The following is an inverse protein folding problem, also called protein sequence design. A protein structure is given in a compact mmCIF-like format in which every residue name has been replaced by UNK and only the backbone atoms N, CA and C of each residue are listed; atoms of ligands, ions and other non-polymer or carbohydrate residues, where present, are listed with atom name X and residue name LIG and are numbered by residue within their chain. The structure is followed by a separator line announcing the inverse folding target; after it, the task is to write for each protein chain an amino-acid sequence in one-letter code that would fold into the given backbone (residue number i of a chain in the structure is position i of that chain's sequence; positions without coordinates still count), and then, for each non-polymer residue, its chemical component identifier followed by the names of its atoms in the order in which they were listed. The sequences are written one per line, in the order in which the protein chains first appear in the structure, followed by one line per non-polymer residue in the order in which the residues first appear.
data_IF_004648110579
#
_entry.id   IF_004648110579
#
_cell.length_a   1.000
_cell.length_b   1.000
_cell.length_c   1.000
_cell.angle_alpha   90.00
_cell.angle_beta   90.00
_cell.angle_gamma   90.00
#
_symmetry.space_group_name_H-M   'P 1'
#
loop_
_entity.id
_entity.type
_entity.pdbx_description
1 polymer ?
#
# COMPACT_ATOMS: atom_id res chain seq x y z
N UNK A 1 -53.02 8.06 12.48
CA UNK A 1 -51.27 7.58 12.43
C UNK A 1 -50.32 7.46 12.13
N UNK A 2 -48.97 8.71 12.45
CA UNK A 2 -48.41 8.88 11.88
C UNK A 2 -47.10 7.62 11.31
N UNK A 3 -46.90 7.58 10.39
CA UNK A 3 -46.47 6.43 9.37
C UNK A 3 -44.67 7.21 9.88
N UNK A 4 -43.76 6.39 10.84
CA UNK A 4 -42.87 6.61 10.78
C UNK A 4 -42.14 6.63 9.43
N UNK A 5 -41.43 7.22 9.02
CA UNK A 5 -40.45 7.51 7.67
C UNK A 5 -39.14 6.45 8.26
N UNK A 6 -38.74 5.60 7.05
CA UNK A 6 -38.07 4.27 7.48
C UNK A 6 -36.54 5.44 7.69
N UNK A 7 -35.87 4.63 8.74
CA UNK A 7 -34.64 5.10 9.64
C UNK A 7 -33.38 5.45 7.79
N UNK A 8 -32.72 6.36 7.58
CA UNK A 8 -31.96 6.40 6.86
C UNK A 8 -30.72 5.52 7.00
N UNK A 9 -30.17 4.52 5.88
CA UNK A 9 -29.02 4.14 5.80
C UNK A 9 -28.03 4.44 5.98
N UNK A 10 -27.17 4.08 7.35
CA UNK A 10 -25.84 4.48 8.01
C UNK A 10 -24.64 4.29 6.93
N UNK A 11 -23.89 5.92 6.86
CA UNK A 11 -22.91 5.99 5.67
C UNK A 11 -21.55 5.22 6.39
N UNK A 12 -20.51 5.16 5.35
CA UNK A 12 -19.38 4.43 5.83
C UNK A 12 -18.61 5.74 6.65
N UNK A 13 -18.99 6.85 6.21
CA UNK A 13 -18.16 7.94 7.16
C UNK A 13 -19.07 8.18 8.19
N UNK A 14 -19.89 8.03 8.56
CA UNK A 14 -20.88 8.40 9.45
C UNK A 14 -20.51 6.58 10.45
N UNK A 15 -20.50 5.59 10.43
CA UNK A 15 -20.31 4.69 10.46
C UNK A 15 -18.64 4.65 11.38
N UNK A 16 -18.04 5.07 10.38
CA UNK A 16 -15.98 5.55 10.69
C UNK A 16 -16.91 6.25 12.33
N UNK A 17 -17.05 7.93 11.79
CA UNK A 17 -17.17 8.98 13.05
C UNK A 17 -17.85 8.32 14.17
N UNK A 18 -18.20 7.35 14.31
CA UNK A 18 -18.74 6.59 15.24
C UNK A 18 -17.96 5.55 16.32
N UNK A 19 -17.02 4.64 15.35
CA UNK A 19 -16.35 3.70 15.57
C UNK A 19 -15.36 4.23 16.12
N UNK A 20 -14.60 5.36 15.37
CA UNK A 20 -13.31 5.99 16.05
C UNK A 20 -13.46 6.99 17.04
N UNK A 21 -14.37 7.48 17.33
CA UNK A 21 -15.10 8.45 18.72
C UNK A 21 -15.48 7.48 19.59
N UNK A 22 -15.55 6.48 19.75
CA UNK A 22 -15.87 5.49 20.75
C UNK A 22 -14.33 5.10 21.05
N UNK A 23 -13.57 4.66 20.18
CA UNK A 23 -12.08 4.36 19.96
C UNK A 23 -11.55 4.32 19.12
N UNK A 24 -10.35 5.50 19.05
CA UNK A 24 -9.64 6.03 18.43
C UNK A 24 -8.26 5.34 18.13
N UNK A 25 -8.13 4.09 18.84
CA UNK A 25 -7.17 3.05 18.05
C UNK A 25 -7.87 1.85 17.13
N UNK A 26 -8.69 2.51 17.04
CA UNK A 26 -9.02 0.77 15.59
C UNK A 26 -8.41 0.96 14.68
N UNK A 27 -8.13 -0.20 14.42
CA UNK A 27 -6.61 -0.17 13.23
C UNK A 27 -7.84 -0.19 12.18
N UNK A 28 -7.52 -0.02 10.98
CA UNK A 28 -8.86 -0.52 9.74
C UNK A 28 -9.12 -1.89 9.51
N UNK A 29 -8.74 -2.52 10.03
CA UNK A 29 -9.26 -4.25 10.20
C UNK A 29 -10.16 -4.50 10.80
N UNK A 30 -9.57 -3.86 12.16
CA UNK A 30 -10.58 -4.07 12.72
C UNK A 30 -12.25 -3.24 13.05
N UNK A 31 -11.70 -1.77 12.15
CA UNK A 31 -13.02 -0.73 12.02
C UNK A 31 -13.88 -1.81 10.66
N UNK A 32 -13.17 -2.86 9.55
CA UNK A 32 -14.08 -3.16 8.49
C UNK A 32 -14.85 -4.25 9.08
N UNK A 33 -14.37 -5.17 10.57
CA UNK A 33 -14.75 -6.35 10.75
C UNK A 33 -16.03 -5.93 11.45
N UNK A 34 -15.94 -4.87 12.04
CA UNK A 34 -17.15 -4.43 12.97
C UNK A 34 -18.69 -3.81 11.71
N UNK A 35 -17.88 -3.46 10.48
CA UNK A 35 -19.08 -2.88 9.56
C UNK A 35 -19.88 -4.36 9.11
N UNK A 36 -19.00 -5.34 8.90
CA UNK A 36 -19.45 -6.23 8.56
C UNK A 36 -20.67 -7.12 9.61
N UNK A 37 -19.88 -6.94 10.54
CA UNK A 37 -20.66 -7.47 12.01
C UNK A 37 -22.30 -6.81 12.26
N UNK A 38 -21.94 -5.48 11.59
CA UNK A 38 -23.13 -4.39 11.69
C UNK A 38 -24.31 -4.86 10.54
N UNK A 39 -23.44 -5.49 10.13
CA UNK A 39 -24.84 -6.54 8.70
C UNK A 39 -24.90 -5.02 7.48
N UNK A 40 -23.53 -4.37 7.64
CA UNK A 40 -23.25 -3.48 6.39
C UNK A 40 -22.56 -4.53 5.07
N UNK A 41 -22.92 -4.17 3.98
CA UNK A 41 -21.95 -4.91 2.49
C UNK A 41 -21.27 -3.72 2.55
N UNK A 42 -20.59 -4.43 1.42
CA UNK A 42 -19.31 -3.85 1.39
C UNK A 42 -17.98 -3.39 2.32
N UNK A 43 -17.14 -2.74 2.10
CA UNK A 43 -16.15 -2.75 3.14
C UNK A 43 -16.22 -1.16 2.95
N UNK A 44 -15.14 -0.44 4.18
CA UNK A 44 -14.42 0.65 4.24
C UNK A 44 -13.17 0.74 3.91
N UNK A 45 -13.37 1.80 2.88
CA UNK A 45 -12.13 1.81 2.29
C UNK A 45 -10.83 2.28 3.20
N UNK A 46 -9.68 2.36 3.08
CA UNK A 46 -8.40 2.63 3.65
C UNK A 46 -8.56 4.00 3.85
N UNK A 47 -8.39 4.75 2.66
CA UNK A 47 -8.52 6.34 2.18
C UNK A 47 -9.65 6.71 2.79
N UNK A 48 -11.07 6.45 3.05
CA UNK A 48 -11.76 6.45 3.84
C UNK A 48 -11.94 6.72 5.31
N UNK A 49 -11.21 5.78 5.73
CA UNK A 49 -10.32 5.58 7.56
C UNK A 49 -9.71 6.54 7.94
N UNK A 50 -8.40 6.42 6.96
CA UNK A 50 -7.81 7.76 7.45
C UNK A 50 -8.59 9.35 6.73
N UNK A 51 -9.04 9.53 6.08
CA UNK A 51 -9.55 10.91 5.88
C UNK A 51 -10.50 11.36 7.25
N UNK A 52 -11.36 10.12 7.83
CA UNK A 52 -11.82 10.33 9.08
C UNK A 52 -11.25 10.50 10.01
N UNK A 53 -10.28 10.06 10.53
CA UNK A 53 -9.47 10.37 11.64
C UNK A 53 -8.69 11.40 11.78
N UNK A 54 -7.89 12.43 10.41
CA UNK A 54 -7.68 13.21 9.99
C UNK A 54 -8.62 14.03 10.48
N UNK A 55 -9.95 14.12 9.97
CA UNK A 55 -11.18 14.91 10.43
C UNK A 55 -11.33 14.84 11.94
N UNK A 56 -11.30 13.78 12.66
CA UNK A 56 -11.39 13.44 13.52
C UNK A 56 -10.25 14.10 14.74
N UNK A 57 -9.35 14.82 14.17
CA UNK A 57 -7.87 15.73 14.50
C UNK A 57 -7.23 14.07 15.45
N UNK A 58 -7.47 12.81 15.08
CA UNK A 58 -6.77 11.80 15.78
C UNK A 58 -5.53 11.67 14.79
N UNK A 59 -4.60 12.25 15.44
CA UNK A 59 -3.31 11.82 15.16
C UNK A 59 -2.75 10.55 14.85
N UNK A 60 -2.56 10.33 13.66
CA UNK A 60 -1.67 8.62 13.50
C UNK A 60 -0.13 9.20 14.29
N UNK A 61 0.02 8.97 15.64
CA UNK A 61 1.18 8.65 16.50
C UNK A 61 1.65 7.04 16.10
N UNK A 62 2.47 6.70 15.31
CA UNK A 62 3.10 5.42 15.88
C UNK A 62 3.50 4.85 16.76
N UNK A 63 2.31 5.23 17.67
CA UNK A 63 2.69 4.22 19.20
C UNK A 63 2.44 2.58 18.53
N UNK A 64 3.70 1.63 18.99
CA UNK A 64 3.62 0.74 18.83
C UNK A 64 2.90 0.09 20.37
N UNK A 65 1.40 0.06 20.69
CA UNK A 65 1.17 -0.21 21.78
C UNK A 65 1.79 -2.26 21.73
N UNK A 66 2.64 -2.05 22.71
CA UNK A 66 3.01 -3.58 22.98
C UNK A 66 2.16 -4.31 23.92
N UNK A 67 1.23 -4.97 23.18
CA UNK A 67 0.44 -6.25 23.93
C UNK A 67 1.41 -7.48 23.44
N UNK A 68 1.22 -8.29 24.55
CA UNK A 68 1.65 -9.30 25.29
C UNK A 68 1.78 -10.45 24.07
N UNK A 69 2.99 -10.82 24.53
CA UNK A 69 3.26 -12.52 23.55
C UNK A 69 1.87 -13.65 24.09
N UNK A 70 1.54 -14.23 22.77
CA UNK A 70 1.32 -15.21 23.15
C UNK A 70 1.67 -16.23 23.41
N UNK A 71 1.08 -17.09 24.32
CA UNK A 71 1.80 -18.61 24.97
C UNK A 71 1.59 -19.40 24.13
N UNK A 72 2.46 -20.39 23.92
CA UNK A 72 2.99 -20.95 22.91
C UNK A 72 1.37 -22.83 23.01
N UNK A 73 1.43 -23.10 21.51
CA UNK A 73 0.79 -24.58 21.58
C UNK A 73 -0.92 -24.32 20.91
N UNK A 74 -0.89 -24.23 19.55
CA UNK A 74 -1.42 -25.12 18.62
C UNK A 74 -1.17 -24.83 16.91
N UNK A 75 -0.74 -26.14 16.94
CA UNK A 75 -0.49 -25.91 15.29
C UNK A 75 -1.95 -25.88 14.46
N UNK A 76 -2.23 -25.38 13.44
CA UNK A 76 -2.56 -25.39 12.39
C UNK A 76 -1.95 -26.77 11.31
N UNK A 77 -2.07 -27.40 10.64
CA UNK A 77 -2.02 -27.64 9.83
C UNK A 77 -2.01 -26.74 8.42
N UNK A 78 -1.14 -26.07 7.84
CA UNK A 78 -1.69 -24.82 6.58
C UNK A 78 -0.81 -25.78 5.51
N UNK A 79 -1.90 -25.83 4.42
CA UNK A 79 -1.42 -26.35 3.49
C UNK A 79 -0.40 -25.13 2.55
N UNK A 80 0.98 -25.22 2.17
CA UNK A 80 1.91 -24.44 1.85
C UNK A 80 1.47 -23.28 0.32
N UNK A 81 0.57 -22.24 0.62
CA UNK A 81 0.45 -21.15 -0.18
C UNK A 81 1.91 -20.85 -1.11
N UNK A 82 1.38 -21.17 -2.37
CA UNK A 82 2.78 -20.57 -2.99
C UNK A 82 3.06 -19.58 -3.21
N UNK A 83 4.49 -19.27 -3.10
CA UNK A 83 5.13 -17.80 -2.66
C UNK A 83 5.56 -17.49 -4.25
N UNK A 84 5.26 -16.41 -4.63
CA UNK A 84 5.86 -15.50 -5.80
C UNK A 84 7.14 -14.75 -5.67
N UNK A 85 7.99 -14.76 -6.33
CA UNK A 85 9.20 -13.87 -6.04
C UNK A 85 8.96 -12.72 -6.91
N UNK A 86 8.71 -11.74 -7.24
CA UNK A 86 8.58 -10.37 -8.16
C UNK A 86 9.93 -9.54 -7.52
N UNK A 87 10.17 -8.83 -8.98
CA UNK A 87 10.95 -7.23 -8.68
C UNK A 87 10.25 -6.17 -9.22
N UNK A 88 10.20 -5.36 -7.97
CA UNK A 88 9.74 -4.04 -8.50
C UNK A 88 10.49 -2.75 -8.55
N UNK A 89 10.86 -2.33 -9.84
CA UNK A 89 11.25 -1.10 -10.41
C UNK A 89 11.09 -0.23 -10.32
N UNK A 90 11.11 0.89 -9.82
CA UNK A 90 10.55 2.44 -9.97
C UNK A 90 10.99 2.83 -11.51
N UNK A 91 10.26 2.89 -12.41
CA UNK A 91 10.30 3.57 -13.86
C UNK A 91 11.15 4.98 -14.04
N UNK A 92 12.22 5.24 -14.95
CA UNK A 92 12.62 6.73 -14.89
C UNK A 92 13.63 7.33 -14.33
N UNK A 93 13.52 5.97 -13.15
CA UNK A 93 14.56 6.51 -11.96
C UNK A 93 16.44 6.03 -12.94
N UNK A 94 17.49 6.94 -12.65
CA UNK A 94 18.92 6.30 -13.00
C UNK A 94 19.82 6.97 -11.50
N UNK A 95 20.30 6.32 -11.04
CA UNK A 95 20.64 4.31 -10.90
C UNK A 95 19.16 4.16 -10.65
N UNK A 96 18.77 2.79 -10.64
CA UNK A 96 17.47 2.34 -10.27
C UNK A 96 17.28 1.97 -8.86
N UNK A 97 16.10 2.43 -8.52
CA UNK A 97 15.56 2.34 -7.54
C UNK A 97 14.35 1.15 -7.53
N UNK A 98 14.90 0.00 -6.68
CA UNK A 98 14.08 -0.71 -6.82
C UNK A 98 14.22 -2.36 -5.74
N UNK A 99 13.14 -3.33 -5.37
CA UNK A 99 12.69 -3.89 -4.74
C UNK A 99 12.29 -5.27 -4.81
N UNK A 100 13.21 -6.35 -4.60
CA UNK A 100 12.67 -7.77 -4.47
C UNK A 100 11.64 -8.50 -3.24
N UNK A 101 10.80 -8.53 -3.51
CA UNK A 101 9.96 -9.46 -2.81
C UNK A 101 9.43 -10.43 -3.47
N UNK A 102 8.92 -11.17 -2.22
CA UNK A 102 8.54 -12.54 -2.04
C UNK A 102 7.06 -12.53 -1.45
N UNK A 103 5.72 -12.70 -1.73
CA UNK A 103 4.72 -12.42 -1.62
C UNK A 103 3.86 -14.19 -1.73
N UNK A 104 2.90 -14.52 -0.68
CA UNK A 104 2.47 -15.70 -0.97
C UNK A 104 0.77 -15.28 -1.98
N UNK A 105 0.44 -16.46 -2.64
CA UNK A 105 -0.92 -15.59 -3.80
C UNK A 105 -1.45 -15.00 -2.45
N UNK A 106 -1.97 -13.55 -3.53
CA UNK A 106 -2.56 -12.65 -2.98
C UNK A 106 -3.49 -12.13 -3.88
N UNK A 107 -4.21 -11.03 -3.65
CA UNK A 107 -4.98 -10.05 -4.64
C UNK A 107 -4.18 -9.16 -5.45
N UNK A 108 -4.40 -8.38 -6.23
CA UNK A 108 -3.31 -7.29 -6.74
C UNK A 108 -3.81 -5.74 -5.47
N UNK A 109 -5.01 -6.05 -4.47
CA UNK A 109 -5.14 -4.54 -3.55
C UNK A 109 -4.06 -5.25 -2.37
N UNK A 110 -4.09 -6.81 -2.26
CA UNK A 110 -2.82 -7.29 -1.00
C UNK A 110 -1.57 -6.98 -1.64
N UNK A 111 -1.35 -6.85 -2.83
CA UNK A 111 -0.07 -6.72 -3.37
C UNK A 111 0.25 -5.27 -3.69
N UNK A 112 -0.63 -3.93 -3.64
CA UNK A 112 -0.59 -2.93 -3.73
C UNK A 112 0.09 -2.59 -2.03
N UNK A 113 -0.45 -3.11 -1.21
CA UNK A 113 -0.46 -2.58 0.47
C UNK A 113 1.13 -3.34 0.68
N UNK A 114 1.63 -4.28 -0.08
CA UNK A 114 3.42 -4.48 0.28
C UNK A 114 3.58 -3.63 -0.55
N UNK A 115 4.10 -3.46 -1.92
CA UNK A 115 4.04 -2.13 -2.92
C UNK A 115 4.91 -0.82 -1.90
N UNK A 116 3.68 -0.44 -1.52
CA UNK A 116 3.68 1.07 -0.81
C UNK A 116 4.21 0.63 0.69
N UNK A 117 4.71 -0.28 1.53
CA UNK A 117 5.06 -0.72 2.41
C UNK A 117 6.78 -1.22 2.24
N UNK A 118 7.21 -1.70 1.16
CA UNK A 118 8.31 -1.85 0.71
C UNK A 118 8.92 -0.74 0.14
N UNK A 119 8.07 0.47 -0.73
CA UNK A 119 8.41 1.76 -1.07
C UNK A 119 8.81 2.77 0.27
N UNK A 120 7.82 2.44 1.19
CA UNK A 120 8.13 3.59 2.56
C UNK A 120 7.06 4.83 2.31
N UNK A 121 5.70 4.34 1.62
CA UNK A 121 4.68 5.37 0.92
C UNK A 121 3.45 5.11 1.76
N UNK A 122 2.85 6.21 1.85
CA UNK A 122 1.88 6.26 2.90
C UNK A 122 0.21 5.94 2.36
N UNK A 123 0.23 5.46 1.52
CA UNK A 123 -1.42 4.95 0.38
C UNK A 123 -2.03 5.90 0.32
N UNK A 124 -1.41 7.52 0.48
CA UNK A 124 -2.42 8.77 0.39
C UNK A 124 -2.80 9.21 -0.85
N UNK A 125 -2.84 8.47 -2.21
CA UNK A 125 -3.15 8.94 -3.59
C UNK A 125 -3.90 7.48 -4.08
N UNK A 126 -4.40 7.38 -4.93
CA UNK A 126 -5.19 6.71 -6.16
C UNK A 126 -3.78 5.91 -6.46
N UNK A 127 -4.39 4.87 -6.60
CA UNK A 127 -3.76 3.70 -7.92
C UNK A 127 -3.96 2.45 -8.59
N UNK A 128 -3.40 2.84 -9.82
CA UNK A 128 -3.67 1.23 -10.76
C UNK A 128 -2.80 0.46 -11.30
N UNK A 129 -3.17 -1.05 -11.19
CA UNK A 129 -2.47 -1.89 -11.94
C UNK A 129 -3.06 -2.09 -13.94
N UNK A 130 -2.02 -1.83 -14.64
CA UNK A 130 -1.87 -2.01 -15.76
C UNK A 130 -1.52 -3.34 -16.16
N UNK A 131 -2.26 -3.90 -16.46
CA UNK A 131 -1.86 -5.78 -17.23
C UNK A 131 -2.46 -6.37 -18.40
N UNK A 132 -1.78 -6.12 -19.72
CA UNK A 132 -2.38 -6.59 -20.73
C UNK A 132 -3.56 -5.81 -21.59
N UNK A 133 -2.79 -4.37 -21.33
CA UNK A 133 -3.60 -3.43 -21.75
C UNK A 133 -5.39 -3.17 -20.62
N UNK A 134 -5.47 -3.82 -20.05
CA UNK A 134 -6.45 -3.52 -19.02
C UNK A 134 -5.91 -3.20 -17.56
N UNK A 135 -7.23 -2.32 -16.53
CA UNK A 135 -6.66 -1.36 -15.61
C UNK A 135 -7.38 -1.95 -14.85
N UNK A 136 -6.69 -2.15 -13.44
CA UNK A 136 -7.27 -2.75 -12.32
C UNK A 136 -7.25 -1.81 -11.13
N UNK A 137 -8.02 -1.30 -10.15
CA UNK A 137 -7.71 -0.57 -9.22
C UNK A 137 -8.86 -0.93 -7.93
N UNK A 138 -9.32 0.45 -7.46
CA UNK A 138 -9.87 0.15 -6.14
C UNK A 138 -11.27 -0.05 -6.99
N UNK A 139 -12.43 -1.05 -6.17
CA UNK A 139 -13.88 -1.18 -6.67
C UNK A 139 -14.83 0.91 -7.46
N UNK A 140 -14.00 1.66 -6.47
CA UNK A 140 -15.45 2.68 -5.99
C UNK A 140 -14.48 3.56 -7.52
N UNK A 141 -13.58 3.25 -8.27
CA UNK A 141 -12.88 3.88 -9.15
C UNK A 141 -13.32 3.57 -10.81
N UNK A 142 -14.66 2.82 -10.84
CA UNK A 142 -15.30 2.50 -12.28
C UNK A 142 -16.40 3.28 -12.26
N UNK A 143 -16.95 4.12 -11.20
CA UNK A 143 -18.01 4.95 -11.30
C UNK A 143 -17.51 6.30 -12.03
N UNK A 144 -16.22 6.20 -12.29
CA UNK A 144 -15.63 8.04 -12.65
C UNK A 144 -16.07 7.95 -14.19
N UNK A 145 -16.89 7.68 -14.80
CA UNK A 145 -17.10 7.65 -16.05
C UNK A 145 -16.10 7.71 -17.09
N UNK A 146 -14.77 8.08 -16.70
CA UNK A 146 -13.72 8.09 -17.52
C UNK A 146 -13.25 7.12 -19.14
N UNK A 147 -14.39 6.40 -19.53
CA UNK A 147 -14.23 5.64 -20.57
C UNK A 147 -13.42 4.79 -20.84
N UNK A 148 -13.10 4.19 -19.24
CA UNK A 148 -11.32 3.17 -19.51
C UNK A 148 -12.36 1.86 -18.48
N UNK A 149 -12.78 0.53 -18.32
CA UNK A 149 -13.24 -0.15 -17.59
C UNK A 149 -12.05 -0.50 -16.62
N UNK A 150 -12.84 -0.11 -15.42
CA UNK A 150 -11.69 -0.49 -14.43
C UNK A 150 -12.27 -1.73 -13.67
N UNK A 151 -11.28 -2.67 -13.46
CA UNK A 151 -11.22 -4.10 -12.85
C UNK A 151 -11.35 -4.00 -11.21
N UNK A 152 -12.10 -4.54 -10.53
CA UNK A 152 -11.83 -4.62 -8.77
C UNK A 152 -10.38 -4.75 -8.85
N UNK A 153 -9.18 -4.85 -8.19
CA UNK A 153 -8.22 -5.24 -7.80
C UNK A 153 -8.20 -6.28 -6.84
N UNK A 154 -9.55 -6.29 -6.12
CA UNK A 154 -9.22 -7.62 -4.91
C UNK A 154 -9.83 -8.73 -5.74
N UNK A 155 -10.84 -8.92 -6.95
CA UNK A 155 -11.36 -9.84 -7.94
C UNK A 155 -9.89 -10.90 -8.50
N UNK A 156 -8.66 -10.38 -8.68
CA UNK A 156 -7.47 -11.06 -9.01
C UNK A 156 -6.24 -11.52 -8.29
N UNK A 157 -5.80 -12.59 -8.23
CA UNK A 157 -4.75 -13.39 -7.67
C UNK A 157 -3.52 -13.32 -8.54
N UNK A 158 -2.45 -12.99 -8.03
CA UNK A 158 -1.43 -13.28 -8.48
C UNK A 158 -1.14 -14.38 -9.48
N UNK A 159 -1.77 -15.39 -9.45
CA UNK A 159 -1.41 -17.08 -9.51
C UNK A 159 -1.93 -16.83 -11.15
N UNK A 160 -3.31 -15.97 -11.05
CA UNK A 160 -3.86 -16.17 -12.49
C UNK A 160 -2.99 -14.74 -13.44
N UNK A 161 -2.16 -14.30 -12.88
CA UNK A 161 -1.44 -13.36 -13.82
C UNK A 161 -0.08 -13.69 -14.20
N UNK A 162 0.08 -15.22 -13.31
CA UNK A 162 1.62 -15.75 -13.85
C UNK A 162 1.52 -16.70 -14.36
N UNK A 163 0.10 -17.55 -13.90
CA UNK A 163 0.07 -18.68 -15.65
C UNK A 163 -0.21 -18.25 -16.50
N UNK A 164 -0.78 -16.74 -16.96
CA UNK A 164 -0.32 -16.90 -18.22
C UNK A 164 0.48 -16.09 -18.64
N UNK A 165 1.21 -16.62 -18.38
CA UNK A 165 2.91 -16.19 -18.93
C UNK A 165 4.08 -16.50 -17.66
N UNK A 166 5.79 -17.22 -18.40
CA UNK A 166 6.27 -17.48 -17.34
C UNK A 166 7.09 -16.33 -17.33
N UNK A 167 7.09 -15.03 -17.38
CA UNK A 167 7.99 -14.04 -17.27
C UNK A 167 7.52 -12.72 -17.36
N UNK A 168 5.98 -12.74 -16.71
CA UNK A 168 4.99 -12.07 -16.30
C UNK A 168 5.24 -10.64 -15.87
N UNK A 169 5.18 -9.50 -16.66
CA UNK A 169 5.79 -7.72 -16.31
C UNK A 169 4.34 -7.55 -16.56
N UNK A 170 3.82 -6.40 -15.72
CA UNK A 170 3.08 -5.80 -15.44
C UNK A 170 2.88 -4.13 -14.90
N UNK A 171 2.50 -3.22 -14.61
CA UNK A 171 2.77 -1.72 -14.26
C UNK A 171 2.02 -1.35 -12.98
N UNK A 172 2.77 -1.19 -12.05
CA UNK A 172 1.78 -0.46 -10.67
C UNK A 172 1.60 1.31 -11.16
N UNK A 173 1.05 1.94 -10.93
CA UNK A 173 1.03 3.54 -11.10
C UNK A 173 0.21 4.25 -9.89
N UNK A 174 0.69 4.87 -9.40
CA UNK A 174 0.69 5.17 -7.61
C UNK A 174 0.42 7.00 -8.03
N UNK A 175 -0.17 7.33 -7.26
CA UNK A 175 -0.62 9.15 -7.50
C UNK A 175 -0.43 9.56 -9.01
N UNK A 176 -1.94 9.33 -9.41
CA UNK A 176 -2.27 9.99 -11.03
C UNK A 176 -1.49 11.49 -10.80
N UNK A 177 -1.62 12.20 -10.32
CA UNK A 177 -0.57 13.32 -9.97
C UNK A 177 0.52 13.40 -10.69
N UNK A 178 1.55 12.61 -9.87
CA UNK A 178 2.81 12.53 -9.80
C UNK A 178 3.10 11.21 -10.91
N UNK A 179 2.21 10.35 -11.25
CA UNK A 179 2.23 9.22 -11.85
C UNK A 179 3.83 8.50 -11.77
N UNK A 180 3.86 7.90 -10.44
CA UNK A 180 4.45 6.61 -10.35
C UNK A 180 4.82 5.52 -10.41
N UNK A 181 5.23 5.20 -11.69
CA UNK A 181 4.92 4.18 -12.80
C UNK A 181 6.09 2.75 -11.94
N UNK A 182 5.93 1.57 -11.18
CA UNK A 182 6.30 0.42 -11.24
C UNK A 182 6.61 -0.35 -12.29
N UNK A 183 7.50 -0.74 -12.55
CA UNK A 183 7.17 -1.82 -13.53
C UNK A 183 7.39 -3.10 -12.46
N UNK A 184 6.83 -3.91 -12.19
CA UNK A 184 6.35 -5.24 -11.70
C UNK A 184 7.06 -6.27 -12.42
N UNK A 185 8.31 -7.39 -12.10
CA UNK A 185 8.68 -8.27 -13.31
C UNK A 185 8.37 -9.67 -12.25
N UNK A 186 7.53 -10.57 -12.75
CA UNK A 186 7.31 -11.85 -12.11
C UNK A 186 8.97 -12.59 -12.82
N UNK A 187 9.67 -12.80 -10.97
CA UNK A 187 11.01 -13.73 -11.43
C UNK A 187 10.98 -15.48 -10.98
N UNK A 188 10.19 -15.92 -10.48
CA UNK A 188 10.21 -17.50 -10.04
C UNK A 188 9.20 -17.72 -8.90
N UNK A 189 8.31 -18.75 -8.95
CA UNK A 189 7.92 -19.27 -7.46
C UNK A 189 9.10 -19.76 -6.97
N UNK A 190 8.96 -19.34 -5.35
CA UNK A 190 9.94 -20.01 -4.65
C UNK A 190 8.95 -21.23 -3.80
N UNK A 191 9.85 -22.12 -2.82
CA UNK A 191 9.42 -22.95 -1.78
C UNK A 191 9.44 -22.31 -0.65
N UNK A 192 8.23 -22.49 0.08
CA UNK A 192 8.37 -21.35 1.34
C UNK A 192 9.30 -22.35 2.61
N UNK A 193 10.05 -21.39 2.43
CA UNK A 193 10.84 -21.55 4.00
C UNK A 193 10.18 -21.85 5.38
N UNK A 194 10.37 -23.13 5.96
CA UNK A 194 10.22 -22.85 7.54
C UNK A 194 10.17 -21.73 8.27
N UNK A 195 9.20 -21.35 9.02
CA UNK A 195 9.82 -19.96 10.16
C UNK A 195 9.90 -18.77 9.41
N UNK A 196 9.74 -19.04 8.39
CA UNK A 196 9.98 -17.73 7.18
C UNK A 196 8.29 -16.82 7.37
N UNK A 197 8.46 -15.67 7.68
CA UNK A 197 7.50 -15.01 7.35
C UNK A 197 6.91 -14.45 6.09
N UNK A 198 5.47 -14.32 5.57
CA UNK A 198 5.87 -13.47 4.16
C UNK A 198 4.74 -12.74 4.38
N UNK A 199 4.44 -11.96 3.47
CA UNK A 199 5.03 -10.63 2.85
C UNK A 199 7.14 -10.92 3.25
N UNK A 200 7.90 -10.59 2.51
CA UNK A 200 9.52 -10.32 2.99
C UNK A 200 9.70 -9.69 1.14
N UNK A 201 10.37 -8.79 1.99
CA UNK A 201 11.83 -8.29 0.68
C UNK A 201 12.93 -9.23 1.17
N UNK A 202 13.26 -9.18 -0.13
CA UNK A 202 14.18 -10.52 -0.15
C UNK A 202 16.10 -9.33 -0.73
N UNK A 203 15.76 -8.72 -1.15
CA UNK A 203 16.65 -7.62 -1.91
C UNK A 203 16.16 -6.03 -2.30
N UNK A 204 16.91 -5.34 -2.59
CA UNK A 204 16.49 -3.58 -2.90
C UNK A 204 17.84 -3.03 -2.75
N UNK A 205 17.43 -1.62 -3.58
CA UNK A 205 18.68 -0.98 -3.57
C UNK A 205 18.15 1.09 -3.52
N UNK A 206 18.32 1.56 -2.70
CA UNK A 206 18.04 3.38 -2.92
C UNK A 206 16.89 3.75 -2.10
N UNK A 207 16.74 4.52 -1.54
CA UNK A 207 15.35 5.28 -1.17
C UNK A 207 14.46 5.49 -1.97
N UNK A 208 13.27 5.19 -2.01
CA UNK A 208 12.25 5.56 -2.78
C UNK A 208 11.41 7.23 -2.44
N UNK A 209 11.51 8.01 -3.50
CA UNK A 209 11.18 9.17 -3.77
C UNK A 209 10.58 10.19 -2.59
N UNK A 210 10.65 10.82 -1.56
CA UNK A 210 9.27 11.37 -0.99
C UNK A 210 8.20 11.39 -1.49
N UNK A 211 6.66 11.29 -0.69
CA UNK A 211 5.81 11.36 -0.98
C UNK A 211 5.59 13.30 -1.50
N UNK A 212 5.08 13.45 -2.68
CA UNK A 212 4.65 14.68 -3.52
C UNK A 212 5.71 15.49 -3.81
N UNK A 213 6.74 15.14 -4.15
CA UNK A 213 7.79 15.71 -4.94
C UNK A 213 7.60 16.07 -6.37
N UNK A 214 6.67 15.62 -7.05
CA UNK A 214 6.39 16.25 -8.28
C UNK A 214 7.12 15.23 -9.13
N UNK A 215 6.52 14.01 -8.86
CA UNK A 215 7.16 12.51 -10.13
C UNK A 215 8.41 12.55 -9.98
N UNK A 216 8.63 11.96 -11.50
CA UNK A 216 10.43 11.46 -11.45
C UNK A 216 10.91 12.65 -12.06
N UNK A 217 10.69 13.67 -12.16
CA UNK A 217 11.49 15.56 -12.58
C UNK A 217 11.58 15.97 -11.60
N UNK A 218 10.52 16.09 -10.33
CA UNK A 218 10.78 16.53 -9.19
C UNK A 218 11.34 15.94 -8.24
N UNK A 219 11.63 14.87 -8.26
CA UNK A 219 12.40 13.73 -7.59
C UNK A 219 13.27 14.66 -7.77
N UNK A 220 13.92 14.24 -8.93
CA UNK A 220 15.47 14.94 -9.82
C UNK A 220 16.17 15.99 -9.60
N UNK A 221 14.81 16.76 -9.27
CA UNK A 221 15.20 18.30 -8.79
C UNK A 221 15.73 18.64 -7.42
N UNK A 222 14.38 18.16 -6.67
CA UNK A 222 14.77 17.96 -5.25
C UNK A 222 15.90 17.16 -5.07
N UNK A 223 16.54 16.11 -5.72
CA UNK A 223 18.16 15.47 -5.56
C UNK A 223 19.20 16.42 -5.59
N UNK A 224 19.08 17.21 -6.84
CA UNK A 224 20.14 18.67 -7.13
C UNK A 224 20.09 19.30 -5.76
N UNK A 225 19.12 20.08 -5.83
CA UNK A 225 18.91 20.93 -4.97
C UNK A 225 19.05 20.60 -3.50
N UNK A 226 19.22 19.50 -2.64
CA UNK A 226 19.48 18.85 -1.48
C UNK A 226 21.19 18.72 -1.67
N UNK A 227 21.38 18.17 -2.80
CA UNK A 227 23.23 17.89 -2.55
C UNK A 227 24.39 19.03 -2.96
N UNK A 228 23.34 20.29 -3.21
CA UNK A 228 24.25 21.54 -3.80
C UNK A 228 23.90 22.19 -2.64
N UNK A 229 24.97 22.74 -1.25
CA UNK A 229 24.40 23.70 -0.49
C UNK A 229 24.24 25.33 -1.16
N UNK A 230 24.66 25.59 -2.68
CA UNK A 230 24.64 26.75 -3.05
C UNK A 230 23.60 27.25 -3.93
N UNK A 231 23.04 25.72 -3.95
CA UNK A 231 21.65 25.77 -4.94
C UNK A 231 20.46 27.09 -4.53
N UNK A 232 19.91 27.49 -5.08
CA UNK A 232 18.78 28.54 -4.83
C UNK A 232 17.63 27.94 -4.11
N UNK A 233 16.77 26.94 -4.01
CA UNK A 233 16.33 25.78 -3.33
C UNK A 233 16.68 24.56 -2.37
N UNK A 234 18.03 25.13 -2.54
CA UNK A 234 18.77 23.97 -1.02
C UNK A 234 17.89 24.17 0.25
N UNK A 235 17.46 25.30 0.86
CA UNK A 235 17.36 25.63 2.40
C UNK A 235 15.83 25.09 2.12
N UNK A 236 14.95 25.29 0.88
CA UNK A 236 13.62 25.53 1.20
C UNK A 236 13.46 23.60 1.18
N UNK A 237 14.21 23.09 0.31
CA UNK A 237 13.71 21.63 -0.05
C UNK A 237 14.41 20.69 1.47
N UNK A 238 15.88 21.27 1.75
CA UNK A 238 16.03 20.64 3.58
C UNK A 238 14.58 21.06 4.37
N UNK A 239 14.13 22.32 4.20
CA UNK A 239 12.91 22.24 5.47
C UNK A 239 11.48 21.34 4.80
N UNK A 240 11.47 21.44 3.81
CA UNK A 240 10.32 20.68 2.60
C UNK A 240 10.41 18.65 3.09
N UNK A 241 11.85 18.89 3.54
CA UNK A 241 11.99 16.97 3.23
C UNK A 241 11.61 16.61 5.23
N UNK A 242 11.46 17.77 5.83
CA UNK A 242 11.61 17.72 7.05
C UNK A 242 13.46 17.25 7.81
N UNK A 243 14.48 16.88 7.12
CA UNK A 243 15.51 16.69 7.93
C UNK A 243 16.18 16.36 6.69
N UNK A 244 17.50 15.07 7.04
CA UNK A 244 18.38 14.73 6.13
C UNK A 244 17.56 13.84 5.22
N UNK A 245 17.76 13.59 4.40
CA UNK A 245 17.33 12.47 2.91
C UNK A 245 18.76 11.90 2.13
N UNK A 246 19.20 10.60 2.59
CA UNK A 246 20.04 9.76 2.34
C UNK A 246 19.28 9.08 0.48
N UNK A 247 19.64 9.42 -0.73
CA UNK A 247 19.13 8.38 -1.52
C UNK A 247 20.03 7.29 -1.80
N UNK A 248 20.77 6.75 -1.07
CA UNK A 248 21.39 5.44 -1.38
C UNK A 248 20.76 4.36 -0.31
N UNK A 249 20.14 5.10 0.95
CA UNK A 249 19.46 4.33 1.86
C UNK A 249 18.57 3.25 1.52
N UNK A 250 19.02 2.24 2.28
CA UNK A 250 18.00 1.13 1.95
C UNK A 250 18.43 -0.20 3.05
N UNK A 251 17.51 -0.07 3.81
CA UNK A 251 17.60 -2.13 4.37
C UNK A 251 16.92 -3.03 4.45
N UNK A 252 16.99 -3.93 3.72
CA UNK A 252 16.42 -5.01 3.99
C UNK A 252 15.41 -5.19 5.33
N UNK A 253 16.23 -4.94 6.30
CA UNK A 253 15.85 -5.74 8.05
C UNK A 253 14.84 -4.69 8.51
N UNK A 254 15.20 -3.16 7.72
CA UNK A 254 13.98 -2.22 8.11
C UNK A 254 12.62 -2.35 7.33
N UNK A 255 12.85 -3.00 6.03
CA UNK A 255 11.23 -3.10 5.54
C UNK A 255 10.60 -4.16 5.75
N UNK A 256 11.51 -5.24 6.12
CA UNK A 256 10.88 -6.68 6.80
C UNK A 256 10.19 -6.11 8.11
N UNK A 257 10.62 -5.34 8.64
CA UNK A 257 10.28 -5.45 10.48
C UNK A 257 8.29 -4.55 9.79
N UNK A 258 8.56 -3.90 8.82
CA UNK A 258 7.53 -2.84 8.53
C UNK A 258 6.22 -3.55 7.88
N UNK A 259 6.85 -5.09 7.07
CA UNK A 259 5.80 -5.59 6.43
C UNK A 259 5.23 -6.77 7.92
N UNK A 260 5.84 -7.36 8.47
CA UNK A 260 5.85 -7.95 9.97
C UNK A 260 3.95 -6.86 9.86
N UNK A 261 3.86 -6.13 9.77
CA UNK A 261 2.22 -5.44 10.64
C UNK A 261 1.11 -5.86 9.44
N UNK A 262 1.54 -5.73 8.32
CA UNK A 262 0.61 -6.07 7.04
C UNK A 262 -0.24 -7.55 7.75
N UNK A 263 0.09 -7.86 8.92
CA UNK A 263 -0.87 -9.32 8.94
C UNK A 263 -0.91 -9.68 10.53
#
# INVERSE_FOLDING_TARGET
MAKKKPAKPETKSEFLRKALGKNPNLDYRQVNQRWIKAGHTGDISNALFYQVRAKLGIKTEWVWAKESEPEADSTPTEARSQVYQFKITLMDTRPPIWRRIQVPDCTLGDLHEVIQTVMGWQHSHMHQFIINDEYYGEADLDDLDVGMEMKDEDGILLSQIVKAGKNARFVYEYDFGDSWQHSIQFERVVEPEPKVRYPRCAEGARACPPEDCGGVWGYADFLKAIADPKHPDHQDMKEWIGGKFDPEKFSVEAVNRELKNLG
#
